data_IF_304116048412
#
_entry.id   IF_304116048412
#
_cell.length_a   1.000
_cell.length_b   1.000
_cell.length_c   1.000
_cell.angle_alpha   90.00
_cell.angle_beta   90.00
_cell.angle_gamma   90.00
#
_symmetry.space_group_name_H-M   'P 1'
#
loop_
_entity.id
_entity.type
_entity.pdbx_description
1 polymer ?
#
# COMPACT_ATOMS: atom_id res chain seq x y z
N UNK A 1 -19.60 3.37 59.28
CA UNK A 1 -19.40 4.40 58.39
C UNK A 1 -19.70 3.54 56.81
N UNK A 2 -20.25 3.56 56.32
CA UNK A 2 -20.86 2.79 55.08
C UNK A 2 -19.76 2.80 53.73
N UNK A 3 -19.92 2.01 53.01
CA UNK A 3 -19.23 1.44 52.12
C UNK A 3 -20.17 2.12 50.41
N UNK A 4 -19.42 2.42 49.75
CA UNK A 4 -19.99 2.39 48.05
C UNK A 4 -19.31 1.75 47.04
N UNK A 5 -18.80 0.45 46.53
CA UNK A 5 -18.53 -0.02 45.60
C UNK A 5 -18.97 0.89 44.21
N UNK A 6 -18.17 0.80 43.33
CA UNK A 6 -18.34 1.03 41.82
C UNK A 6 -18.91 -0.11 41.12
N UNK A 7 -20.11 0.30 40.55
CA UNK A 7 -20.80 -0.60 39.84
C UNK A 7 -20.54 -0.96 38.31
N UNK A 8 -20.55 -2.14 37.93
CA UNK A 8 -20.23 -2.41 36.73
C UNK A 8 -21.25 -1.97 35.60
N UNK A 9 -20.75 -1.03 34.33
CA UNK A 9 -21.55 -0.86 33.69
C UNK A 9 -22.56 -2.19 33.15
N UNK A 10 -23.87 -1.67 33.18
CA UNK A 10 -25.38 -2.74 32.50
C UNK A 10 -25.55 -2.14 31.43
N UNK A 11 -25.00 -3.45 30.29
CA UNK A 11 -25.62 -3.61 28.93
C UNK A 11 -27.03 -3.73 29.10
N UNK A 12 -27.71 -2.64 28.90
CA UNK A 12 -29.08 -3.49 28.62
C UNK A 12 -29.56 -4.42 27.21
N UNK A 13 -29.75 -5.48 27.71
CA UNK A 13 -30.24 -6.80 26.91
C UNK A 13 -31.76 -5.75 26.04
N UNK A 14 -31.69 -5.41 25.05
CA UNK A 14 -32.73 -5.12 23.89
C UNK A 14 -33.50 -6.69 23.41
N UNK A 15 -33.87 -6.80 23.94
CA UNK A 15 -35.16 -8.32 23.75
C UNK A 15 -35.62 -7.80 22.70
N UNK A 16 -35.38 -8.70 21.68
CA UNK A 16 -36.01 -9.59 20.35
C UNK A 16 -37.45 -8.62 20.16
N UNK A 17 -37.68 -8.35 18.88
CA UNK A 17 -38.97 -8.37 18.13
C UNK A 17 -37.96 -8.44 16.87
N UNK A 18 -38.29 -10.02 16.70
CA UNK A 18 -38.65 -10.85 15.28
C UNK A 18 -39.44 -10.08 13.98
N UNK A 19 -39.15 -9.71 13.74
CA UNK A 19 -39.66 -9.45 11.77
C UNK A 19 -38.85 -10.34 11.24
N UNK A 20 -38.80 -11.54 11.01
CA UNK A 20 -38.71 -12.20 9.78
C UNK A 20 -39.32 -11.81 8.66
N UNK A 21 -39.18 -11.36 8.08
CA UNK A 21 -39.68 -11.38 6.31
C UNK A 21 -38.25 -11.00 5.86
N UNK A 22 -37.26 -11.49 4.73
CA UNK A 22 -36.51 -11.17 4.00
C UNK A 22 -35.46 -10.62 3.83
N UNK A 23 -34.39 -11.11 3.95
CA UNK A 23 -32.77 -10.62 3.38
C UNK A 23 -32.48 -12.39 3.80
N UNK A 24 -32.80 -13.12 2.28
CA UNK A 24 -32.46 -14.22 2.03
C UNK A 24 -30.21 -14.37 2.29
N UNK A 25 -29.90 -14.58 3.69
CA UNK A 25 -28.30 -14.34 3.99
C UNK A 25 -27.57 -15.05 2.91
N UNK A 26 -26.95 -14.93 2.27
CA UNK A 26 -25.80 -15.75 1.25
C UNK A 26 -24.97 -16.63 2.55
N UNK A 27 -25.62 -18.24 2.78
CA UNK A 27 -24.96 -18.78 3.65
C UNK A 27 -22.90 -18.74 3.04
N UNK A 28 -22.65 -17.81 3.56
CA UNK A 28 -21.16 -17.70 3.24
C UNK A 28 -20.40 -19.49 3.23
N UNK A 29 -20.35 -20.20 3.78
CA UNK A 29 -20.07 -21.72 3.96
C UNK A 29 -20.26 -22.01 2.36
N UNK A 30 -22.01 -22.25 2.11
CA UNK A 30 -22.65 -22.67 0.57
C UNK A 30 -21.79 -21.48 -0.52
N UNK A 31 -21.32 -20.29 -0.29
CA UNK A 31 -21.06 -19.72 -1.68
C UNK A 31 -19.37 -20.40 -1.39
N UNK A 32 -18.51 -20.51 -0.44
CA UNK A 32 -17.20 -20.66 -0.34
C UNK A 32 -17.13 -22.00 -1.03
N UNK A 33 -17.96 -22.73 -0.94
CA UNK A 33 -17.68 -24.08 -1.18
C UNK A 33 -18.05 -24.01 -2.85
N UNK A 34 -19.08 -23.64 -3.33
CA UNK A 34 -19.29 -22.91 -4.91
C UNK A 34 -18.10 -22.32 -5.50
N UNK A 35 -17.29 -21.63 -4.82
CA UNK A 35 -16.10 -20.72 -5.47
C UNK A 35 -15.54 -21.56 -5.36
N UNK A 36 -14.83 -22.48 -4.55
CA UNK A 36 -13.83 -23.56 -4.52
C UNK A 36 -13.98 -24.60 -5.60
N UNK A 37 -15.33 -25.20 -5.87
CA UNK A 37 -15.49 -26.21 -6.56
C UNK A 37 -15.33 -25.38 -8.35
N UNK A 38 -15.53 -24.26 -8.18
CA UNK A 38 -15.49 -23.77 -9.60
C UNK A 38 -13.81 -23.89 -10.52
N UNK A 39 -12.70 -24.04 -9.13
CA UNK A 39 -11.73 -23.37 -9.14
C UNK A 39 -10.89 -25.15 -9.04
N UNK A 40 -11.63 -26.12 -8.59
CA UNK A 40 -10.90 -27.89 -8.22
C UNK A 40 -10.33 -27.89 -9.14
N UNK A 41 -10.51 -27.89 -10.27
CA UNK A 41 -9.81 -28.46 -11.84
C UNK A 41 -8.67 -27.88 -11.46
N UNK A 42 -9.17 -26.55 -11.95
CA UNK A 42 -6.84 -26.02 -11.52
C UNK A 42 -6.35 -24.91 -10.96
N UNK A 43 -6.60 -25.37 -9.45
CA UNK A 43 -6.34 -24.98 -8.27
C UNK A 43 -6.16 -26.42 -7.34
N UNK A 44 -5.27 -26.72 -6.76
CA UNK A 44 -4.61 -27.92 -6.36
C UNK A 44 -5.68 -27.91 -4.93
N UNK A 45 -5.40 -26.68 -4.71
CA UNK A 45 -5.51 -26.31 -3.03
C UNK A 45 -7.13 -26.68 -2.41
N UNK A 46 -8.19 -26.04 -3.66
CA UNK A 46 -9.12 -25.80 -3.80
C UNK A 46 -9.73 -27.29 -3.74
N UNK A 47 -9.11 -28.30 -4.37
CA UNK A 47 -9.57 -29.47 -4.73
C UNK A 47 -9.24 -30.38 -2.79
N UNK A 48 -8.01 -29.90 -2.64
CA UNK A 48 -7.81 -30.38 -0.62
C UNK A 48 -8.77 -29.82 0.27
N UNK A 49 -9.30 -28.66 -0.12
CA UNK A 49 -9.70 -27.35 1.04
C UNK A 49 -11.32 -28.06 1.05
N UNK A 50 -12.16 -28.50 -0.07
CA UNK A 50 -13.32 -29.40 -0.10
C UNK A 50 -13.06 -30.41 0.59
N UNK A 51 -12.21 -31.41 0.60
CA UNK A 51 -12.35 -32.60 1.21
C UNK A 51 -11.81 -32.67 2.37
N UNK A 52 -10.83 -32.16 3.01
CA UNK A 52 -10.34 -31.84 3.85
C UNK A 52 -10.46 -30.95 5.68
N UNK A 53 -11.52 -29.42 5.06
CA UNK A 53 -11.69 -28.57 5.76
C UNK A 53 -12.73 -27.94 5.75
N UNK A 54 -13.40 -28.11 5.04
CA UNK A 54 -14.41 -27.42 4.34
C UNK A 54 -15.88 -28.19 4.79
N UNK A 55 -15.86 -29.95 5.37
CA UNK A 55 -17.02 -29.90 6.36
C UNK A 55 -16.65 -29.24 8.00
N UNK A 56 -15.22 -29.41 8.39
CA UNK A 56 -15.37 -29.07 9.78
C UNK A 56 -15.25 -27.68 10.14
N UNK A 57 -15.93 -26.05 8.89
CA UNK A 57 -16.41 -25.38 9.51
C UNK A 57 -17.25 -24.93 9.80
N UNK A 58 -17.46 -24.19 10.73
CA UNK A 58 -18.96 -23.86 11.42
C UNK A 58 -19.75 -23.29 10.62
N UNK A 59 -21.17 -23.45 10.74
CA UNK A 59 -22.55 -22.74 9.84
C UNK A 59 -22.24 -21.84 10.15
N UNK A 60 -22.66 -21.55 11.30
CA UNK A 60 -22.41 -19.97 11.62
C UNK A 60 -21.52 -19.04 11.92
N UNK A 61 -21.37 -17.92 11.35
CA UNK A 61 -20.15 -17.34 11.96
C UNK A 61 -20.77 -16.85 13.23
N UNK A 62 -19.08 -16.46 13.94
CA UNK A 62 -19.08 -16.42 15.56
C UNK A 62 -19.23 -14.88 15.46
N UNK A 63 -20.93 -14.72 16.44
CA UNK A 63 -21.98 -13.93 16.44
C UNK A 63 -21.41 -12.71 16.93
N UNK A 64 -20.11 -12.95 18.24
CA UNK A 64 -19.62 -11.52 18.52
C UNK A 64 -18.82 -11.03 17.75
N UNK A 65 -17.95 -11.51 16.75
CA UNK A 65 -16.81 -11.19 15.89
C UNK A 65 -18.12 -10.03 14.60
N UNK A 66 -19.04 -11.10 14.10
CA UNK A 66 -19.94 -10.31 13.41
C UNK A 66 -20.31 -8.96 13.95
N UNK A 67 -21.10 -8.84 15.33
CA UNK A 67 -21.51 -7.98 15.45
C UNK A 67 -20.43 -6.73 16.22
N UNK A 68 -19.12 -7.26 16.46
CA UNK A 68 -18.06 -5.85 16.06
C UNK A 68 -17.85 -5.69 14.78
N UNK A 69 -17.82 -6.36 13.69
CA UNK A 69 -17.51 -6.02 12.54
C UNK A 69 -18.39 -4.71 11.79
N UNK A 70 -19.43 -5.20 12.08
CA UNK A 70 -21.17 -4.55 11.95
C UNK A 70 -20.98 -3.37 13.37
N UNK A 71 -20.83 -3.56 14.46
CA UNK A 71 -21.04 -1.90 15.07
C UNK A 71 -20.18 -1.17 14.28
N UNK A 72 -18.89 -1.58 14.12
CA UNK A 72 -17.92 -0.44 13.82
C UNK A 72 -18.32 0.04 12.65
N UNK A 73 -18.72 -0.90 11.36
CA UNK A 73 -19.40 -0.54 10.38
C UNK A 73 -20.58 0.57 10.64
N UNK A 74 -21.90 0.15 11.39
CA UNK A 74 -22.78 1.40 11.50
C UNK A 74 -22.12 2.39 12.41
N UNK A 75 -21.35 2.49 13.41
CA UNK A 75 -20.66 3.38 13.93
C UNK A 75 -20.39 4.06 13.59
N UNK A 76 -20.00 4.20 11.98
CA UNK A 76 -19.44 4.87 11.00
C UNK A 76 -20.27 5.68 9.69
N UNK A 77 -21.50 4.45 9.27
CA UNK A 77 -22.43 4.99 8.79
C UNK A 77 -22.80 5.80 10.09
N UNK A 78 -23.15 6.33 10.77
CA UNK A 78 -23.77 7.02 12.17
C UNK A 78 -22.95 8.08 11.94
N UNK A 79 -21.89 8.01 11.78
CA UNK A 79 -20.85 9.53 11.55
C UNK A 79 -20.35 9.96 10.47
N UNK A 80 -20.48 9.23 9.52
CA UNK A 80 -21.16 9.47 7.85
C UNK A 80 -21.62 10.74 7.79
N UNK A 81 -23.07 9.82 8.04
CA UNK A 81 -24.50 10.66 7.87
C UNK A 81 -24.58 12.21 9.14
N UNK A 82 -23.69 11.92 10.16
CA UNK A 82 -24.01 13.41 11.13
C UNK A 82 -23.24 14.10 10.17
N UNK A 83 -21.72 13.76 9.56
CA UNK A 83 -20.89 14.95 9.22
C UNK A 83 -21.62 15.25 7.38
N UNK A 84 -22.07 14.43 7.03
CA UNK A 84 -22.74 14.75 5.72
C UNK A 84 -23.95 15.81 5.92
N UNK A 85 -25.04 15.42 7.35
CA UNK A 85 -25.80 16.22 7.30
C UNK A 85 -25.26 17.55 8.11
N UNK A 86 -24.39 17.09 9.07
CA UNK A 86 -24.23 18.66 9.58
C UNK A 86 -23.61 19.82 8.02
N UNK A 87 -22.99 19.18 7.45
CA UNK A 87 -22.23 20.02 6.19
C UNK A 87 -23.80 20.70 5.00
N UNK A 88 -24.84 19.90 5.10
CA UNK A 88 -26.31 20.72 4.92
C UNK A 88 -26.71 21.72 5.64
N UNK A 89 -26.95 21.73 7.01
CA UNK A 89 -27.39 22.30 7.81
C UNK A 89 -26.66 23.87 8.12
N UNK A 90 -25.25 23.61 7.64
CA UNK A 90 -24.00 25.01 7.52
C UNK A 90 -24.37 25.80 6.15
N UNK A 91 -25.01 25.46 5.26
CA UNK A 91 -25.90 26.63 4.75
C UNK A 91 -26.81 27.37 5.06
N UNK A 92 -26.95 27.55 5.89
CA UNK A 92 -28.64 28.59 6.31
C UNK A 92 -28.07 29.10 7.99
N UNK A 93 -26.68 29.14 8.36
CA UNK A 93 -26.41 29.94 9.99
C UNK A 93 -25.27 30.17 9.88
N UNK A 94 -24.89 31.53 9.43
CA UNK A 94 -23.74 32.06 9.78
C UNK A 94 -23.58 32.21 11.72
N UNK A 95 -22.76 31.98 12.15
CA UNK A 95 -22.39 32.30 13.62
C UNK A 95 -23.03 30.84 14.72
N UNK A 96 -21.61 30.00 15.50
CA UNK A 96 -22.05 30.03 16.13
C UNK A 96 -20.21 28.98 16.57
N UNK A 97 -19.59 29.59 17.77
CA UNK A 97 -18.72 29.15 18.45
C UNK A 97 -18.66 27.72 18.77
N UNK A 98 -17.21 27.17 18.71
CA UNK A 98 -16.73 25.36 18.50
C UNK A 98 -16.30 25.74 19.53
N UNK A 99 -16.43 25.05 20.68
CA UNK A 99 -16.31 24.17 22.26
C UNK A 99 -15.03 22.67 21.52
N UNK A 100 -13.84 23.07 21.77
CA UNK A 100 -13.48 21.54 22.58
C UNK A 100 -13.21 20.83 23.32
N UNK A 101 -13.94 19.42 22.84
CA UNK A 101 -13.78 18.26 23.48
C UNK A 101 -13.73 16.95 22.50
N UNK A 102 -12.57 16.57 22.35
CA UNK A 102 -12.33 14.87 22.24
C UNK A 102 -11.14 14.39 21.80
N UNK A 103 -10.19 15.69 21.94
CA UNK A 103 -8.42 15.25 21.57
C UNK A 103 -7.53 14.23 22.19
N UNK A 104 -8.13 13.84 23.64
CA UNK A 104 -7.55 13.33 24.56
C UNK A 104 -7.52 11.44 23.83
N UNK A 105 -8.91 10.95 22.97
CA UNK A 105 -8.93 9.32 23.02
C UNK A 105 -8.17 8.99 21.77
N UNK A 106 -7.76 9.89 20.70
CA UNK A 106 -7.08 9.53 19.75
C UNK A 106 -5.27 9.76 19.66
N UNK A 107 -4.75 10.89 20.39
CA UNK A 107 -3.64 10.41 20.78
C UNK A 107 -2.93 9.30 20.94
N UNK A 108 -4.11 8.34 22.57
CA UNK A 108 -3.55 7.56 22.86
C UNK A 108 -3.57 5.72 21.56
N UNK A 109 -4.42 6.07 20.81
CA UNK A 109 -4.33 5.16 19.49
C UNK A 109 -3.20 5.29 19.04
N UNK A 110 -2.31 6.86 18.81
CA UNK A 110 -1.63 6.44 17.83
C UNK A 110 0.23 5.71 18.16
N UNK A 111 0.02 5.73 19.67
CA UNK A 111 1.12 5.16 19.77
C UNK A 111 1.86 3.88 19.70
N UNK A 112 0.80 2.90 19.14
CA UNK A 112 1.13 1.64 18.86
C UNK A 112 1.51 1.72 17.32
N UNK A 113 1.69 2.42 16.78
CA UNK A 113 2.12 1.81 15.66
C UNK A 113 3.30 2.98 14.88
N UNK A 114 4.16 2.34 14.92
CA UNK A 114 5.98 2.15 14.83
C UNK A 114 6.09 3.04 13.71
N UNK A 115 6.18 4.02 13.52
CA UNK A 115 6.65 5.27 12.66
C UNK A 115 7.17 6.54 13.48
N UNK A 116 8.39 6.55 13.26
CA UNK A 116 9.17 7.23 13.77
C UNK A 116 9.30 8.74 13.01
N UNK A 117 8.54 9.88 14.12
CA UNK A 117 8.06 11.27 13.47
C UNK A 117 9.19 11.51 13.59
N UNK A 118 10.23 12.16 12.47
CA UNK A 118 10.93 13.52 11.69
C UNK A 118 11.44 13.52 10.50
N UNK A 119 11.20 14.88 10.09
CA UNK A 119 11.74 15.58 8.90
C UNK A 119 10.93 15.70 7.56
N UNK A 120 9.22 15.72 7.51
CA UNK A 120 8.99 16.19 6.13
C UNK A 120 7.81 16.89 6.49
N UNK A 121 8.41 18.13 6.49
CA UNK A 121 7.43 19.78 5.91
C UNK A 121 8.12 20.11 4.89
N UNK A 122 6.84 20.48 4.46
CA UNK A 122 6.87 21.59 2.84
C UNK A 122 6.75 21.59 1.80
N UNK A 123 5.63 21.56 1.01
CA UNK A 123 4.94 21.66 -0.19
C UNK A 123 4.66 20.37 -0.97
N UNK A 124 3.68 20.34 -1.61
CA UNK A 124 3.29 19.76 -2.89
C UNK A 124 1.67 19.53 -2.56
N UNK A 125 1.38 20.93 -3.13
CA UNK A 125 0.01 20.65 -3.85
C UNK A 125 -0.16 20.60 -5.27
N UNK A 126 -1.49 20.23 -5.51
CA UNK A 126 -2.40 20.43 -6.95
C UNK A 126 -2.28 19.66 -7.90
N UNK A 127 -2.08 18.45 -8.00
CA UNK A 127 -2.58 17.25 -9.04
C UNK A 127 -2.76 15.78 -8.44
N UNK A 128 -2.58 15.50 -7.68
CA UNK A 128 -2.29 13.97 -6.90
C UNK A 128 -3.78 13.56 -6.23
N UNK A 129 -4.49 14.40 -5.94
CA UNK A 129 -5.33 14.13 -5.03
C UNK A 129 -6.84 12.88 -5.35
N UNK A 130 -6.65 12.53 -6.65
CA UNK A 130 -8.05 11.59 -6.74
C UNK A 130 -7.96 10.70 -6.91
N UNK A 131 -6.40 10.16 -6.87
CA UNK A 131 -6.30 8.52 -6.83
C UNK A 131 -5.72 7.75 -5.79
N UNK A 132 -5.76 8.21 -4.19
CA UNK A 132 -4.20 7.99 -3.09
C UNK A 132 -5.12 7.33 -2.45
N UNK A 133 -6.52 6.30 -2.62
CA UNK A 133 -6.86 5.35 -1.47
C UNK A 133 -5.66 3.95 -1.01
N UNK A 134 -4.82 4.10 -1.72
CA UNK A 134 -3.80 3.03 -1.41
C UNK A 134 -2.66 3.75 -0.54
N UNK A 135 -2.82 5.26 -0.56
CA UNK A 135 -1.80 5.96 0.66
C UNK A 135 -1.81 6.35 1.99
N UNK A 136 -2.87 5.50 2.53
CA UNK A 136 -3.85 5.53 3.37
C UNK A 136 -2.95 5.78 5.24
N UNK A 137 -2.01 6.51 5.27
CA UNK A 137 -1.19 6.69 6.41
C UNK A 137 -0.61 7.78 6.51
N UNK A 138 0.48 7.98 6.27
CA UNK A 138 1.65 8.76 5.57
C UNK A 138 0.49 10.37 4.91
N UNK A 139 -0.46 10.17 4.60
CA UNK A 139 -1.39 11.57 3.58
C UNK A 139 -2.26 11.58 5.11
N UNK A 140 -2.29 10.72 5.94
CA UNK A 140 -3.19 11.17 7.01
C UNK A 140 -2.46 12.12 7.81
N UNK A 141 -1.03 11.73 8.32
CA UNK A 141 -0.36 12.28 9.37
C UNK A 141 -0.32 13.74 9.10
N UNK A 142 0.34 13.73 7.64
CA UNK A 142 0.65 15.03 7.27
C UNK A 142 -0.54 16.43 6.87
N UNK A 143 -2.22 15.75 6.73
CA UNK A 143 -2.67 16.56 6.55
C UNK A 143 -3.62 17.67 8.01
N UNK A 144 -3.27 16.49 9.05
CA UNK A 144 -3.71 17.14 10.45
C UNK A 144 -2.56 18.36 10.82
N UNK A 145 -1.74 18.74 10.44
CA UNK A 145 -0.85 19.44 10.95
C UNK A 145 -0.77 21.04 10.32
N UNK A 146 -1.02 20.76 8.87
CA UNK A 146 -1.54 22.29 8.14
C UNK A 146 -2.35 22.19 7.60
N UNK A 147 -3.15 23.67 8.15
CA UNK A 147 -4.33 23.98 7.27
C UNK A 147 -5.77 23.35 7.50
N UNK A 148 -6.75 24.23 7.49
CA UNK A 148 -8.23 24.02 7.70
C UNK A 148 -8.81 23.34 6.62
N UNK A 149 -9.15 21.90 6.93
CA UNK A 149 -9.56 20.69 6.23
C UNK A 149 -10.99 21.72 5.63
N UNK A 150 -11.19 21.44 4.26
CA UNK A 150 -12.35 21.44 3.20
C UNK A 150 -13.05 20.22 3.45
N UNK A 151 -14.28 20.61 2.96
CA UNK A 151 -15.54 19.55 3.42
C UNK A 151 -15.01 18.01 2.48
N UNK A 152 -14.42 17.98 1.47
CA UNK A 152 -14.22 16.86 0.93
C UNK A 152 -12.98 16.28 2.00
N UNK A 153 -11.58 17.27 2.11
CA UNK A 153 -10.46 16.28 2.57
C UNK A 153 -11.51 15.61 3.58
N UNK A 154 -11.84 15.98 5.11
CA UNK A 154 -12.68 15.59 5.71
C UNK A 154 -13.80 14.26 5.68
N UNK A 155 -14.24 14.67 4.60
CA UNK A 155 -15.07 13.18 4.12
C UNK A 155 -14.19 11.95 4.32
N UNK A 156 -13.29 12.56 2.94
CA UNK A 156 -11.97 11.40 2.67
C UNK A 156 -11.23 10.63 3.87
N UNK A 157 -10.91 11.68 4.78
CA UNK A 157 -10.21 11.53 5.98
C UNK A 157 -10.71 10.47 6.72
N UNK A 158 -12.21 10.78 7.02
CA UNK A 158 -13.53 9.82 7.33
C UNK A 158 -13.19 8.26 7.06
N UNK A 159 -13.39 8.10 5.71
CA UNK A 159 -13.41 6.78 4.96
C UNK A 159 -11.82 6.56 5.16
N UNK A 160 -10.85 6.61 5.09
CA UNK A 160 -9.61 6.37 4.90
C UNK A 160 -9.43 5.47 6.60
N UNK A 161 -9.88 6.31 7.62
CA UNK A 161 -9.56 5.99 8.94
C UNK A 161 -10.69 4.68 9.00
N UNK A 162 -12.14 4.57 8.65
CA UNK A 162 -12.94 3.44 8.68
C UNK A 162 -12.00 2.10 7.91
N UNK A 163 -11.33 2.82 6.68
CA UNK A 163 -10.80 1.43 6.06
C UNK A 163 -9.89 1.07 6.94
N UNK A 164 -8.59 1.65 7.52
CA UNK A 164 -7.73 1.34 8.56
C UNK A 164 -8.43 0.44 9.78
N UNK A 165 -9.36 0.71 10.28
CA UNK A 165 -9.92 0.75 11.25
C UNK A 165 -10.65 -1.34 11.32
N UNK A 166 -11.44 -1.21 9.98
CA UNK A 166 -11.64 -2.58 9.52
C UNK A 166 -10.70 -3.84 9.11
N UNK A 167 -9.48 -2.83 8.03
CA UNK A 167 -8.36 -3.39 7.76
C UNK A 167 -7.62 -3.79 9.31
N UNK A 168 -7.70 -3.65 10.71
CA UNK A 168 -7.25 -3.69 11.68
C UNK A 168 -7.93 -4.82 11.93
N UNK A 169 -9.02 -4.83 12.49
CA UNK A 169 -10.01 -5.69 12.74
C UNK A 169 -10.31 -6.98 12.22
N UNK A 170 -10.06 -7.34 10.70
CA UNK A 170 -10.05 -8.41 9.93
C UNK A 170 -8.06 -8.72 10.43
N UNK A 171 -7.76 -8.04 10.11
CA UNK A 171 -6.16 -8.77 10.55
C UNK A 171 -6.12 -9.46 12.24
N UNK A 172 -6.71 -8.98 13.33
CA UNK A 172 -7.08 -8.84 14.28
C UNK A 172 -7.54 -10.85 14.14
N UNK A 173 -8.95 -10.72 13.57
CA UNK A 173 -9.63 -12.21 13.82
C UNK A 173 -8.95 -12.77 13.00
N UNK A 174 -8.16 -12.77 11.75
CA UNK A 174 -7.42 -13.02 10.80
C UNK A 174 -5.99 -14.04 11.83
N UNK A 175 -5.37 -13.45 12.68
CA UNK A 175 -5.19 -13.94 13.39
C UNK A 175 -5.27 -14.80 14.65
N UNK A 176 -6.78 -14.91 14.88
CA UNK A 176 -7.42 -15.62 15.86
C UNK A 176 -7.12 -17.34 15.43
N UNK A 177 -7.06 -18.12 16.03
CA UNK A 177 -7.16 -19.84 15.78
C UNK A 177 -8.13 -19.99 16.12
N UNK A 178 -9.92 -19.80 16.78
CA UNK A 178 -10.59 -19.88 16.84
C UNK A 178 -11.73 -19.34 15.38
N UNK A 179 -10.98 -18.66 14.80
CA UNK A 179 -11.51 -17.62 13.67
C UNK A 179 -11.54 -18.70 12.47
N UNK A 180 -13.11 -18.60 11.80
CA UNK A 180 -13.02 -19.49 10.48
C UNK A 180 -12.19 -19.24 9.39
N UNK A 181 -12.18 -17.77 8.96
CA UNK A 181 -11.28 -16.86 8.67
C UNK A 181 -9.72 -18.14 8.37
N UNK A 182 -8.91 -18.07 9.79
CA UNK A 182 -7.92 -18.19 10.54
C UNK A 182 -7.95 -19.37 9.56
N UNK A 183 -8.56 -20.07 9.71
CA UNK A 183 -8.31 -21.63 9.34
C UNK A 183 -8.53 -22.05 8.28
N UNK A 184 -9.64 -21.35 7.13
CA UNK A 184 -9.36 -20.89 5.78
C UNK A 184 -7.81 -20.66 5.04
N UNK A 185 -7.19 -19.41 5.75
CA UNK A 185 -5.94 -18.84 5.34
C UNK A 185 -4.54 -20.11 5.72
N UNK A 186 -4.97 -20.40 7.31
CA UNK A 186 -3.90 -21.68 7.24
C UNK A 186 -3.79 -22.49 6.42
N UNK A 187 -4.92 -23.22 6.56
CA UNK A 187 -5.12 -24.19 5.15
C UNK A 187 -4.29 -24.21 3.96
N UNK A 188 -4.60 -22.82 3.32
CA UNK A 188 -4.36 -22.37 2.04
C UNK A 188 -2.53 -21.96 2.15
N UNK A 189 -2.07 -21.50 3.33
CA UNK A 189 -0.79 -21.56 3.39
C UNK A 189 -0.03 -22.73 3.95
N UNK A 190 -0.23 -23.51 4.37
CA UNK A 190 0.44 -24.83 4.54
C UNK A 190 0.04 -25.95 3.13
N UNK A 191 -1.10 -26.18 2.55
CA UNK A 191 -0.81 -26.48 1.44
C UNK A 191 -0.22 -25.48 -0.02
N UNK A 192 -0.26 -24.81 0.10
CA UNK A 192 1.04 -23.45 -0.62
C UNK A 192 2.74 -24.11 -0.53
N UNK A 193 2.48 -23.91 0.81
CA UNK A 193 4.38 -24.49 1.37
C UNK A 193 4.19 -25.92 0.95
N UNK A 194 3.44 -26.92 1.25
CA UNK A 194 3.86 -28.26 0.42
C UNK A 194 3.63 -28.43 -0.73
N UNK A 195 3.32 -27.86 -1.64
CA UNK A 195 2.99 -27.51 -2.79
C UNK A 195 4.63 -27.02 -3.89
N UNK A 196 4.83 -26.26 -2.89
CA UNK A 196 5.59 -24.97 -3.57
C UNK A 196 6.96 -25.10 -3.12
N UNK A 197 7.00 -25.27 -1.68
CA UNK A 197 8.16 -25.30 -0.93
C UNK A 197 9.63 -26.60 -1.65
N UNK A 198 8.82 -27.68 -1.65
CA UNK A 198 10.18 -28.47 -2.06
C UNK A 198 10.76 -28.46 -3.08
N UNK A 199 10.28 -27.89 -4.15
CA UNK A 199 10.88 -27.67 -5.68
C UNK A 199 10.64 -26.18 -5.99
N UNK A 200 11.13 -25.65 -5.25
CA UNK A 200 11.74 -23.84 -5.77
C UNK A 200 11.84 -23.58 -7.13
N UNK A 201 11.17 -24.17 -8.05
CA UNK A 201 11.65 -24.55 -9.21
C UNK A 201 11.00 -23.56 -10.14
N UNK A 202 11.51 -22.43 -10.83
CA UNK A 202 10.97 -21.53 -12.06
C UNK A 202 9.61 -21.61 -12.69
N UNK A 203 9.38 -23.62 -13.04
CA UNK A 203 8.61 -23.86 -13.59
C UNK A 203 7.57 -24.22 -13.26
N UNK A 204 6.86 -23.99 -11.77
CA UNK A 204 6.52 -23.66 -11.38
C UNK A 204 5.25 -22.49 -10.85
N UNK A 205 6.63 -21.45 -11.02
CA UNK A 205 6.09 -19.95 -10.42
C UNK A 205 4.64 -19.25 -11.26
N UNK A 206 4.09 -19.80 -12.65
CA UNK A 206 2.84 -19.39 -13.21
C UNK A 206 1.70 -19.83 -12.33
N UNK A 207 1.72 -20.89 -11.91
CA UNK A 207 1.36 -21.77 -11.21
C UNK A 207 1.01 -21.46 -9.51
N UNK A 208 2.26 -21.08 -8.74
CA UNK A 208 2.04 -20.21 -7.83
C UNK A 208 1.33 -19.17 -7.46
N UNK A 209 1.74 -18.15 -8.78
CA UNK A 209 1.11 -16.63 -8.74
C UNK A 209 -0.19 -16.98 -9.13
N UNK A 210 -0.56 -18.36 -9.95
CA UNK A 210 -2.01 -18.17 -10.30
C UNK A 210 -3.00 -18.78 -9.33
N UNK A 211 -2.40 -19.59 -8.36
CA UNK A 211 -2.91 -20.06 -7.03
C UNK A 211 -3.27 -18.68 -6.07
N UNK A 212 -1.81 -18.32 -5.70
CA UNK A 212 -2.62 -17.06 -5.02
C UNK A 212 -3.48 -16.32 -5.36
N UNK A 213 -3.26 -15.47 -6.70
CA UNK A 213 -4.21 -15.00 -7.70
C UNK A 213 -6.00 -15.27 -7.24
N UNK A 214 -5.83 -16.80 -7.26
CA UNK A 214 -7.42 -17.12 -6.95
C UNK A 214 -7.69 -17.39 -5.73
N UNK A 215 -6.89 -17.89 -5.16
CA UNK A 215 -7.40 -17.80 -3.45
C UNK A 215 -7.40 -16.64 -3.23
N UNK A 216 -6.80 -15.15 -3.42
CA UNK A 216 -7.07 -14.20 -2.76
C UNK A 216 -8.49 -13.85 -3.14
N UNK A 217 -8.80 -13.83 -4.84
CA UNK A 217 -10.18 -14.05 -4.72
C UNK A 217 -11.52 -14.58 -4.00
N UNK A 218 -11.03 -15.73 -4.10
CA UNK A 218 -11.66 -16.64 -3.37
C UNK A 218 -12.25 -15.88 -1.88
N UNK A 219 -10.82 -15.73 -0.66
CA UNK A 219 -10.74 -15.19 0.73
C UNK A 219 -11.30 -14.02 0.54
N UNK A 220 -11.61 -13.57 -0.40
CA UNK A 220 -11.72 -11.79 -0.44
C UNK A 220 -13.11 -12.06 -0.60
N UNK A 221 -14.38 -13.11 -1.14
CA UNK A 221 -15.56 -12.72 -1.25
C UNK A 221 -16.11 -13.60 -0.27
N UNK A 222 -15.28 -14.31 0.55
CA UNK A 222 -15.26 -15.15 1.61
C UNK A 222 -15.96 -14.18 2.34
N UNK A 223 -14.90 -12.97 2.60
CA UNK A 223 -14.70 -12.11 3.86
C UNK A 223 -15.76 -11.09 3.63
N UNK A 224 -16.48 -10.91 2.19
CA UNK A 224 -17.51 -10.21 1.96
C UNK A 224 -18.89 -11.00 2.40
N UNK A 225 -18.93 -12.24 1.99
CA UNK A 225 -19.96 -12.87 2.25
C UNK A 225 -20.04 -13.33 4.21
N UNK A 226 -19.09 -13.52 4.37
CA UNK A 226 -18.93 -13.83 5.72
C UNK A 226 -18.99 -12.75 7.33
N UNK A 227 -18.87 -11.65 6.66
CA UNK A 227 -19.68 -10.54 7.06
C UNK A 227 -20.81 -9.38 6.75
N UNK A 228 -21.47 -10.13 5.93
CA UNK A 228 -22.34 -9.60 5.09
C UNK A 228 -22.07 -8.13 4.69
N UNK A 229 -21.24 -8.10 4.22
CA UNK A 229 -20.49 -6.40 3.68
C UNK A 229 -21.19 -6.34 2.40
N UNK A 230 -22.43 -5.73 1.93
CA UNK A 230 -22.80 -5.56 0.60
C UNK A 230 -21.92 -4.38 0.21
N UNK A 231 -21.89 -3.95 -1.02
CA UNK A 231 -21.31 -2.80 -1.52
C UNK A 231 -22.35 -1.71 -1.12
N UNK A 232 -21.57 -0.84 -0.34
CA UNK A 232 -22.02 0.37 0.55
C UNK A 232 -22.44 1.09 -0.73
N UNK A 233 -23.90 1.56 -0.38
CA UNK A 233 -24.76 2.53 -1.38
C UNK A 233 -23.58 3.54 -0.65
N UNK A 234 -22.60 3.61 0.34
CA UNK A 234 -22.15 4.90 0.37
C UNK A 234 -21.63 5.74 -0.81
N UNK A 235 -21.86 5.60 -2.22
CA UNK A 235 -21.52 6.27 -3.04
C UNK A 235 -22.25 7.55 -3.39
N UNK A 236 -23.20 7.77 -2.75
CA UNK A 236 -24.06 9.06 -2.78
C UNK A 236 -23.42 10.59 -3.11
N UNK A 237 -22.10 10.37 -2.78
CA UNK A 237 -21.24 11.34 -3.02
C UNK A 237 -19.96 11.17 -4.03
N UNK A 238 -19.23 12.15 -4.37
CA UNK A 238 -18.17 11.93 -5.11
C UNK A 238 -16.84 11.43 -4.85
N UNK A 239 -16.79 11.20 -3.84
CA UNK A 239 -15.73 10.26 -2.92
C UNK A 239 -15.92 8.68 -3.26
N UNK A 240 -14.45 8.34 -3.80
CA UNK A 240 -14.62 7.14 -4.18
C UNK A 240 -14.54 5.63 -2.80
N UNK A 241 -15.70 4.93 -3.01
CA UNK A 241 -15.50 3.71 -2.14
C UNK A 241 -14.09 2.75 -2.25
N UNK A 242 -13.40 3.40 -0.94
CA UNK A 242 -12.11 2.50 -0.63
C UNK A 242 -12.23 1.33 -0.08
N UNK A 243 -13.75 0.61 -0.12
CA UNK A 243 -13.67 -0.81 0.41
C UNK A 243 -14.21 -1.53 -1.30
N UNK A 244 -14.03 -1.28 -2.15
CA UNK A 244 -14.02 -1.74 -3.53
C UNK A 244 -12.87 -2.93 -3.62
N UNK A 245 -13.26 -3.50 -4.15
CA UNK A 245 -12.53 -5.12 -4.72
C UNK A 245 -10.79 -4.62 -4.93
N UNK A 246 -10.88 -3.89 -4.91
CA UNK A 246 -9.07 -3.49 -5.90
C UNK A 246 -8.15 -3.80 -4.07
N UNK A 247 -8.56 -2.71 -3.29
CA UNK A 247 -8.31 -2.23 -2.47
C UNK A 247 -8.46 -3.30 -1.22
N UNK A 248 -9.28 -4.31 -0.86
CA UNK A 248 -9.75 -5.69 -0.28
C UNK A 248 -8.61 -6.77 -1.05
N UNK A 249 -8.11 -6.74 -2.46
CA UNK A 249 -7.58 -7.69 -2.68
C UNK A 249 -6.03 -7.25 -2.38
N UNK A 250 -5.72 -5.65 -2.37
CA UNK A 250 -4.12 -5.18 -1.76
C UNK A 250 -4.40 -5.21 -0.46
N UNK A 251 -5.12 -5.49 0.75
CA UNK A 251 -5.40 -5.87 1.75
C UNK A 251 -4.23 -7.03 2.05
N UNK A 252 -5.31 -7.63 1.45
CA UNK A 252 -5.10 -9.39 1.52
C UNK A 252 -3.79 -9.86 0.97
N UNK A 253 -3.37 -9.13 -0.38
CA UNK A 253 -1.91 -9.21 -0.58
C UNK A 253 -1.01 -9.14 0.04
N UNK A 254 -1.29 -8.15 1.03
CA UNK A 254 -0.37 -7.96 2.38
C UNK A 254 -0.07 -8.71 3.03
N UNK A 255 -1.39 -9.21 4.23
CA UNK A 255 -1.75 -10.04 4.71
C UNK A 255 -0.62 -11.46 4.52
N UNK A 256 -0.72 -11.96 3.06
CA UNK A 256 -0.56 -13.19 2.21
C UNK A 256 1.46 -13.03 2.77
N UNK A 257 1.29 -11.66 1.93
CA UNK A 257 3.20 -11.69 1.75
C UNK A 257 4.07 -11.38 3.17
N UNK A 258 3.22 -11.08 4.01
CA UNK A 258 3.51 -10.98 5.90
C UNK A 258 3.85 -12.11 6.41
N UNK A 259 3.29 -13.17 5.72
CA UNK A 259 3.80 -14.73 6.14
C UNK A 259 5.16 -14.54 5.57
N UNK A 260 6.30 -14.78 6.13
CA UNK A 260 7.26 -15.01 5.41
C UNK A 260 7.92 -16.40 4.73
N UNK A 261 6.89 -16.89 5.08
CA UNK A 261 7.37 -18.52 3.75
C UNK A 261 6.58 -17.78 2.49
N UNK A 262 5.29 -17.33 2.39
CA UNK A 262 4.88 -17.02 1.30
C UNK A 262 5.45 -16.48 0.17
N UNK A 263 6.25 -15.07 1.21
CA UNK A 263 6.57 -14.23 0.24
C UNK A 263 8.30 -15.13 -0.03
N UNK A 264 9.01 -15.50 0.65
CA UNK A 264 10.22 -16.46 0.09
C UNK A 264 9.77 -17.67 -1.19
N UNK A 265 9.23 -18.26 -0.83
CA UNK A 265 8.50 -18.86 -2.16
C UNK A 265 8.17 -18.27 -3.47
N UNK A 266 7.75 -16.77 -3.32
CA UNK A 266 7.45 -16.61 -4.75
C UNK A 266 8.76 -16.22 -4.89
N UNK A 267 8.99 -15.41 -4.17
CA UNK A 267 10.60 -14.08 -4.20
C UNK A 267 11.70 -15.27 -4.99
N UNK A 268 11.84 -16.59 -4.37
CA UNK A 268 12.79 -17.41 -4.43
C UNK A 268 12.72 -17.90 -6.11
N UNK A 269 11.54 -18.43 -6.74
CA UNK A 269 11.01 -18.89 -8.00
C UNK A 269 11.03 -17.55 -8.67
N UNK A 270 10.61 -16.68 -8.76
CA UNK A 270 11.36 -15.37 -9.71
C UNK A 270 12.48 -15.65 -9.35
N UNK A 271 13.04 -15.27 -8.17
CA UNK A 271 15.11 -14.82 -8.41
C UNK A 271 15.38 -16.27 -9.64
N UNK A 272 14.59 -17.65 -9.17
CA UNK A 272 15.32 -18.70 -10.05
C UNK A 272 15.13 -18.46 -11.35
N UNK A 273 13.63 -18.11 -11.97
CA UNK A 273 13.13 -17.58 -13.22
C UNK A 273 14.13 -16.42 -13.99
N UNK A 274 14.78 -14.88 -13.27
CA UNK A 274 15.16 -14.14 -13.88
C UNK A 274 16.26 -14.59 -13.58
N UNK A 275 17.06 -15.58 -12.99
CA UNK A 275 18.63 -15.45 -13.09
C UNK A 275 19.51 -15.53 -13.69
N UNK A 276 19.19 -15.54 -15.18
CA UNK A 276 19.91 -14.68 -16.49
C UNK A 276 20.13 -13.31 -16.52
N UNK A 277 19.01 -12.68 -16.26
CA UNK A 277 19.13 -10.83 -16.36
C UNK A 277 19.15 -10.41 -15.03
N UNK A 278 19.18 -11.13 -13.61
CA UNK A 278 19.85 -10.61 -12.84
C UNK A 278 21.34 -10.78 -12.72
N UNK A 279 21.87 -11.84 -13.32
CA UNK A 279 23.37 -12.27 -13.17
C UNK A 279 23.51 -11.11 -14.64
N UNK A 280 23.34 -10.58 -15.42
CA UNK A 280 23.34 -9.51 -16.64
C UNK A 280 23.25 -8.29 -15.94
N UNK A 281 22.37 -7.84 -15.18
CA UNK A 281 22.24 -6.99 -14.73
C UNK A 281 23.77 -6.72 -13.59
N UNK A 282 23.60 -7.58 -13.36
CA UNK A 282 24.71 -7.23 -12.11
C UNK A 282 25.66 -7.07 -12.58
N UNK A 283 26.11 -7.50 -13.73
CA UNK A 283 27.40 -7.58 -14.66
C UNK A 283 27.93 -6.50 -15.46
N UNK A 284 26.68 -5.81 -15.23
CA UNK A 284 26.25 -4.15 -16.07
C UNK A 284 26.35 -3.38 -14.64
N UNK A 285 26.04 -3.52 -13.80
CA UNK A 285 26.12 -2.60 -12.49
C UNK A 285 27.73 -2.57 -12.24
N UNK A 286 28.45 -3.51 -12.09
CA UNK A 286 29.98 -3.73 -11.73
C UNK A 286 30.99 -3.00 -12.89
N UNK A 287 30.60 -3.48 -14.05
CA UNK A 287 31.27 -2.51 -14.74
C UNK A 287 30.75 -0.90 -14.99
N UNK A 288 29.83 -0.41 -14.88
CA UNK A 288 29.88 0.62 -14.58
C UNK A 288 30.42 1.82 -12.90
N UNK A 289 30.09 0.67 -11.74
CA UNK A 289 29.97 1.42 -10.75
C UNK A 289 30.81 2.33 -10.69
N UNK A 290 32.23 1.96 -10.82
CA UNK A 290 32.96 3.21 -10.94
C UNK A 290 33.30 4.76 -11.90
N UNK A 291 32.18 4.54 -12.46
CA UNK A 291 32.04 5.93 -13.13
C UNK A 291 31.07 7.00 -12.68
N UNK A 292 31.85 8.72 -12.32
CA UNK A 292 31.44 9.34 -12.14
C UNK A 292 30.01 9.58 -12.73
N UNK A 293 29.18 10.80 -12.28
CA UNK A 293 27.94 11.05 -12.88
C UNK A 293 27.44 11.29 -13.97
N UNK A 294 28.82 12.22 -14.40
CA UNK A 294 29.09 12.82 -16.18
C UNK A 294 28.86 11.65 -17.20
N UNK A 295 29.69 10.66 -16.70
CA UNK A 295 29.56 9.45 -17.93
C UNK A 295 27.84 8.84 -17.87
N UNK A 296 27.15 9.33 -17.27
CA UNK A 296 25.57 8.50 -17.68
C UNK A 296 24.53 9.70 -18.18
N UNK A 297 24.96 10.38 -19.28
CA UNK A 297 24.15 11.66 -20.00
C UNK A 297 23.32 12.09 -18.93
N UNK A 298 23.59 11.98 -17.97
CA UNK A 298 22.69 13.05 -17.04
C UNK A 298 22.39 14.61 -17.70
N UNK A 299 21.59 15.11 -18.06
CA UNK A 299 22.09 16.55 -18.22
C UNK A 299 22.89 17.42 -17.01
N UNK A 300 23.31 18.48 -17.42
CA UNK A 300 23.99 19.25 -16.32
C UNK A 300 23.51 19.89 -15.37
N UNK A 301 21.96 20.17 -15.52
CA UNK A 301 20.67 20.37 -14.65
C UNK A 301 20.69 19.75 -13.30
N UNK A 302 21.00 18.18 -13.72
CA UNK A 302 20.49 17.79 -12.92
C UNK A 302 22.10 16.38 -12.29
N UNK A 303 22.73 17.10 -12.07
CA UNK A 303 23.93 16.17 -11.97
C UNK A 303 24.43 16.83 -10.39
N UNK A 304 24.09 17.40 -9.54
CA UNK A 304 23.84 18.19 -8.80
C UNK A 304 25.59 18.20 -7.78
N UNK A 305 26.58 18.41 -8.96
CA UNK A 305 28.07 18.35 -8.65
C UNK A 305 28.57 19.94 -8.94
N UNK A 306 30.19 19.70 -9.16
CA UNK A 306 30.56 20.67 -9.73
C UNK A 306 30.25 21.74 -10.73
N UNK A 307 29.90 20.29 -12.19
CA UNK A 307 29.72 20.69 -13.34
C UNK A 307 28.13 21.74 -13.14
N UNK A 308 27.11 21.01 -12.30
CA UNK A 308 25.91 21.90 -12.34
C UNK A 308 26.32 23.14 -11.66
N UNK A 309 26.73 23.30 -10.69
CA UNK A 309 27.45 24.42 -10.18
C UNK A 309 28.25 24.97 -11.35
N UNK A 310 29.18 24.89 -11.86
CA UNK A 310 29.68 25.83 -13.10
C UNK A 310 28.47 26.04 -13.79
N UNK A 311 27.56 25.38 -14.25
CA UNK A 311 26.21 25.50 -15.04
C UNK A 311 25.41 26.91 -14.49
N UNK A 312 25.59 26.62 -13.14
CA UNK A 312 24.55 28.09 -12.30
C UNK A 312 25.30 29.23 -12.71
N UNK A 313 26.79 29.54 -12.02
CA UNK A 313 27.63 30.50 -11.68
C UNK A 313 27.32 31.40 -13.46
N UNK A 314 27.65 30.48 -14.34
CA UNK A 314 27.27 30.85 -15.79
C UNK A 314 25.94 31.67 -16.27
N UNK A 315 24.85 30.99 -15.71
CA UNK A 315 23.41 30.95 -16.14
C UNK A 315 23.05 32.61 -15.22
N UNK A 316 22.74 32.25 -13.56
CA UNK A 316 22.81 33.40 -13.01
C UNK A 316 24.07 34.01 -12.36
N UNK A 317 24.16 35.15 -12.91
CA UNK A 317 25.29 36.32 -13.00
C UNK A 317 25.75 36.54 -10.84
N UNK A 318 24.54 36.53 -9.86
CA UNK A 318 24.56 36.90 -8.62
C UNK A 318 24.40 35.88 -7.38
N UNK A 319 24.95 34.70 -7.77
CA UNK A 319 25.22 33.60 -7.12
C UNK A 319 26.49 33.57 -6.25
N UNK A 320 25.83 34.42 -4.78
CA UNK A 320 27.34 33.91 -3.88
C UNK A 320 26.98 32.11 -3.76
N UNK A 321 28.05 31.32 -3.76
CA UNK A 321 28.00 30.44 -4.03
C UNK A 321 29.94 29.61 -2.54
N UNK A 322 29.33 29.28 -1.79
CA UNK A 322 30.36 27.94 -1.36
C UNK A 322 29.78 26.62 -1.67
N UNK A 323 30.12 25.82 -2.72
CA UNK A 323 30.14 24.84 -3.18
C UNK A 323 30.03 23.63 -2.24
N UNK A 324 29.43 23.36 -1.32
CA UNK A 324 29.71 21.80 -1.01
C UNK A 324 29.68 20.61 -1.70
N UNK A 325 30.93 20.29 -1.57
CA UNK A 325 31.36 18.44 -2.24
C UNK A 325 30.64 17.57 -1.13
N UNK A 326 29.67 16.36 -2.32
CA UNK A 326 29.04 15.72 -1.81
C UNK A 326 28.52 14.67 -2.79
N UNK A 327 27.88 13.60 -2.46
CA UNK A 327 27.23 12.66 -3.60
C UNK A 327 26.21 12.89 -4.23
N UNK A 328 25.96 13.06 -4.99
CA UNK A 328 24.72 13.40 -5.74
C UNK A 328 23.66 12.13 -5.62
N UNK A 329 22.59 12.36 -4.92
CA UNK A 329 21.67 11.30 -4.79
C UNK A 329 21.65 10.80 -3.61
N UNK A 330 23.02 10.95 -2.60
CA UNK A 330 22.81 9.33 -2.09
C UNK A 330 22.02 9.07 -0.74
N UNK A 331 21.06 9.98 -0.62
CA UNK A 331 20.03 9.35 0.20
C UNK A 331 19.06 8.25 -0.61
N UNK A 332 19.02 8.48 -2.19
CA UNK A 332 18.28 7.67 -2.64
C UNK A 332 18.92 6.44 -3.13
N UNK A 333 19.75 6.05 -3.02
CA UNK A 333 20.26 5.23 -2.69
C UNK A 333 20.04 4.05 -1.74
N UNK A 334 20.46 4.59 -0.71
CA UNK A 334 19.82 3.82 0.57
C UNK A 334 18.13 3.73 0.68
N UNK A 335 17.18 4.62 0.29
CA UNK A 335 16.07 4.20 0.09
C UNK A 335 15.68 3.51 -0.99
N UNK A 336 16.31 3.24 -2.71
CA UNK A 336 16.05 2.32 -2.96
C UNK A 336 16.23 0.85 -2.61
N UNK A 337 17.23 0.85 -1.97
CA UNK A 337 17.99 -0.62 -1.24
C UNK A 337 16.95 -1.40 0.34
N UNK A 338 15.92 -0.19 0.50
CA UNK A 338 15.30 -0.49 1.57
C UNK A 338 13.99 -1.26 0.86
N UNK A 339 13.54 -1.50 -0.49
CA UNK A 339 13.02 -2.50 -1.47
C UNK A 339 12.81 -3.64 -0.36
N UNK A 340 14.50 -4.29 -0.22
CA UNK A 340 14.56 -5.41 0.11
C UNK A 340 14.00 -5.58 1.58
N UNK A 341 13.84 -4.93 2.49
CA UNK A 341 13.03 -4.96 3.73
C UNK A 341 11.47 -5.11 3.58
N UNK A 342 10.80 -4.45 2.32
CA UNK A 342 9.89 -4.76 2.44
C UNK A 342 9.14 -6.41 1.78
N UNK A 343 8.06 -6.48 2.05
CA UNK A 343 7.73 -8.02 1.73
C UNK A 343 6.13 -7.53 0.56
N UNK A 344 5.36 -6.36 1.45
CA UNK A 344 4.15 -6.16 0.24
C UNK A 344 4.47 -5.99 -0.74
N UNK A 345 4.01 -6.28 -1.55
CA UNK A 345 4.01 -5.41 -3.10
C UNK A 345 3.61 -4.25 -3.49
N UNK A 346 2.82 -3.50 -2.05
CA UNK A 346 2.82 -2.40 -2.11
C UNK A 346 3.47 -1.32 -1.13
N UNK A 347 4.41 -1.93 -0.31
CA UNK A 347 5.00 -1.67 0.52
C UNK A 347 6.37 -1.17 -0.37
N UNK A 348 6.65 -2.31 -1.79
CA UNK A 348 7.81 -2.28 -2.33
C UNK A 348 7.56 -0.83 -3.53
N UNK A 349 6.31 -1.38 -4.20
CA UNK A 349 6.36 0.45 -5.04
C UNK A 349 6.14 1.36 -3.96
N UNK A 350 5.38 1.61 -2.62
CA UNK A 350 5.90 3.25 -2.10
C UNK A 350 7.40 3.44 -1.81
N UNK A 351 8.51 1.89 -1.88
CA UNK A 351 9.93 2.31 -1.78
C UNK A 351 10.20 3.28 -3.18
N UNK A 352 9.70 2.79 -3.74
CA UNK A 352 10.20 3.15 -5.42
C UNK A 352 9.98 4.50 -5.86
N UNK A 353 8.11 4.82 -5.48
CA UNK A 353 7.77 6.28 -5.72
C UNK A 353 8.38 7.07 -4.21
N UNK A 354 9.01 6.63 -3.24
CA UNK A 354 9.65 7.29 -2.11
C UNK A 354 10.79 7.94 -2.65
N UNK A 355 11.66 6.82 -3.30
CA UNK A 355 12.91 7.07 -4.41
C UNK A 355 12.70 8.29 -4.95
N UNK A 356 11.92 8.56 -5.62
CA UNK A 356 11.43 9.46 -6.94
C UNK A 356 11.20 10.83 -5.99
N UNK A 357 10.51 10.69 -5.08
CA UNK A 357 9.77 11.94 -4.81
C UNK A 357 11.46 12.84 -4.04
N UNK A 358 12.23 11.89 -3.42
CA UNK A 358 13.58 12.56 -3.06
C UNK A 358 14.25 12.51 -4.11
N UNK A 359 14.45 12.31 -5.41
CA UNK A 359 15.31 12.89 -6.68
C UNK A 359 14.44 14.33 -6.50
N UNK A 360 13.53 14.59 -6.88
CA UNK A 360 12.68 16.04 -6.64
C UNK A 360 13.43 16.96 -5.99
N UNK A 361 13.10 16.41 -4.59
CA UNK A 361 13.54 16.88 -3.49
C UNK A 361 14.91 17.53 -3.65
N UNK A 362 15.79 16.26 -3.62
CA UNK A 362 17.03 16.44 -3.98
C UNK A 362 17.80 17.55 -4.94
N UNK A 363 16.78 17.84 -5.98
CA UNK A 363 17.46 18.72 -6.96
C UNK A 363 17.06 20.31 -6.79
N UNK A 364 15.83 20.58 -5.96
CA UNK A 364 15.38 21.67 -5.32
C UNK A 364 16.24 21.84 -4.20
N UNK A 365 16.87 21.17 -3.59
CA UNK A 365 17.44 21.76 -2.54
C UNK A 365 18.47 21.81 -2.34
N UNK A 366 18.98 21.92 -3.93
CA UNK A 366 20.50 21.97 -4.83
C UNK A 366 20.25 23.41 -5.18
N UNK A 367 19.56 23.56 -5.79
CA UNK A 367 19.24 24.97 -6.02
C UNK A 367 18.66 26.09 -5.61
N UNK A 368 18.16 25.97 -4.34
CA UNK A 368 17.23 26.75 -3.61
C UNK A 368 18.66 27.12 -2.29
N UNK A 369 19.23 26.25 -2.23
CA UNK A 369 20.85 26.13 -1.22
C UNK A 369 21.36 27.26 -2.37
N UNK A 370 21.26 27.67 -3.76
CA UNK A 370 22.34 28.33 -4.43
C UNK A 370 21.25 29.84 -4.78
N UNK A 371 20.47 29.86 -4.04
CA UNK A 371 19.34 31.30 -4.48
C UNK A 371 18.88 31.12 -5.56
N UNK A 372 18.76 29.86 -6.54
CA UNK A 372 17.99 29.65 -7.41
C UNK A 372 16.64 29.24 -7.59
N UNK A 373 15.70 30.00 -7.50
CA UNK A 373 14.15 29.28 -7.82
C UNK A 373 14.36 28.38 -9.76
N UNK A 374 14.48 27.50 -9.57
CA UNK A 374 13.77 26.94 -10.54
C UNK A 374 13.02 26.51 -10.85
N UNK A 375 12.18 26.63 -12.41
CA UNK A 375 10.94 25.73 -12.47
C UNK A 375 11.09 24.28 -13.10
N UNK A 376 10.69 23.40 -12.12
CA UNK A 376 10.73 21.77 -12.34
C UNK A 376 10.11 20.93 -13.21
N UNK A 377 10.23 20.94 -14.34
CA UNK A 377 10.17 20.20 -15.22
C UNK A 377 11.19 19.06 -15.95
N UNK A 378 11.25 17.78 -15.02
CA UNK A 378 12.46 16.78 -15.05
C UNK A 378 11.63 16.04 -16.94
N UNK A 379 11.98 15.99 -18.16
CA UNK A 379 11.62 15.03 -19.15
C UNK A 379 11.87 13.89 -18.17
N UNK A 380 11.44 12.90 -19.15
CA UNK A 380 11.41 11.12 -19.06
C UNK A 380 12.53 10.75 -19.64
N UNK A 381 13.72 11.40 -20.47
CA UNK A 381 14.90 11.44 -20.55
C UNK A 381 15.82 11.45 -19.61
N UNK A 382 15.81 12.24 -18.95
CA UNK A 382 16.35 12.88 -17.99
C UNK A 382 15.98 11.96 -16.69
N UNK A 383 15.21 11.84 -16.36
CA UNK A 383 14.67 10.83 -15.64
C UNK A 383 15.33 9.53 -15.38
N UNK A 384 15.22 8.78 -16.56
CA UNK A 384 15.42 7.46 -16.91
C UNK A 384 17.17 7.18 -16.55
N UNK A 385 18.47 8.71 -17.23
CA UNK A 385 19.22 8.80 -16.98
C UNK A 385 19.84 8.62 -15.17
N UNK A 386 18.92 9.26 -15.05
CA UNK A 386 19.03 10.04 -13.17
C UNK A 386 19.04 8.28 -12.64
N UNK A 387 17.96 7.65 -12.99
CA UNK A 387 17.30 6.27 -12.32
C UNK A 387 18.44 5.42 -12.88
N UNK A 388 19.17 5.25 -13.47
CA UNK A 388 20.43 4.23 -14.26
C UNK A 388 21.51 4.55 -13.51
N UNK A 389 21.99 6.08 -12.40
CA UNK A 389 23.17 6.36 -11.76
C UNK A 389 22.34 5.62 -10.75
N UNK A 390 20.81 6.09 -10.70
CA UNK A 390 20.75 5.50 -8.79
C UNK A 390 20.60 4.08 -8.92
N UNK A 391 20.54 3.45 -9.44
CA UNK A 391 20.08 1.80 -9.32
C UNK A 391 21.75 1.13 -9.24
N UNK A 392 22.56 1.87 -10.10
CA UNK A 392 23.62 1.69 -10.57
C UNK A 392 24.24 1.72 -8.85
N UNK A 393 24.64 2.67 -8.46
CA UNK A 393 25.25 3.05 -7.11
C UNK A 393 24.46 2.46 -6.11
N UNK A 394 23.12 2.24 -6.29
CA UNK A 394 22.27 1.39 -5.13
C UNK A 394 23.10 0.17 -5.27
N UNK A 395 23.85 -0.81 -6.24
CA UNK A 395 24.07 -2.07 -6.16
C UNK A 395 22.52 -3.10 -5.88
N UNK A 396 21.53 -2.47 -6.19
CA UNK A 396 20.50 -3.72 -6.33
C UNK A 396 20.55 -4.43 -7.41
N UNK A 397 20.90 -5.12 -7.83
CA UNK A 397 21.44 -6.40 -8.27
C UNK A 397 19.39 -7.13 -8.53
N UNK A 398 19.27 -7.54 -7.90
CA UNK A 398 17.81 -8.09 -7.56
C UNK A 398 16.34 -7.13 -8.16
N UNK A 399 16.52 -6.08 -8.62
CA UNK A 399 15.78 -4.84 -8.58
C UNK A 399 14.47 -5.37 -10.24
N UNK A 400 15.43 -6.41 -10.89
CA UNK A 400 13.74 -6.89 -11.63
C UNK A 400 13.12 -7.65 -11.18
N UNK A 401 13.30 -8.68 -10.15
CA UNK A 401 12.58 -9.47 -9.22
C UNK A 401 12.03 -8.77 -8.49
N UNK A 402 12.29 -7.72 -7.65
CA UNK A 402 11.07 -6.96 -7.18
C UNK A 402 10.33 -5.99 -7.74
N UNK A 403 10.57 -5.31 -9.07
CA UNK A 403 9.35 -5.38 -10.22
C UNK A 403 8.58 -6.56 -10.65
N UNK A 404 8.94 -7.53 -10.81
CA UNK A 404 8.25 -8.71 -11.51
C UNK A 404 7.27 -8.92 -10.49
N UNK A 405 7.45 -8.91 -9.05
CA UNK A 405 6.79 -9.22 -7.79
C UNK A 405 5.72 -7.99 -7.67
N UNK A 406 6.01 -6.45 -8.20
CA UNK A 406 4.99 -6.02 -7.77
C UNK A 406 4.44 -5.42 -8.76
N UNK A 407 4.52 -6.01 -10.01
CA UNK A 407 3.48 -6.28 -11.48
C UNK A 407 2.64 -6.86 -11.37
N UNK A 408 2.85 -8.23 -10.62
CA UNK A 408 1.80 -9.33 -10.36
C UNK A 408 1.01 -9.52 -9.28
N UNK A 409 1.23 -8.49 -8.42
CA UNK A 409 0.71 -8.91 -7.71
C UNK A 409 -0.23 -7.41 -7.05
N UNK A 410 -0.30 -6.10 -7.73
CA UNK A 410 -0.43 -4.56 -7.50
C UNK A 410 -1.62 -4.87 -8.40
N UNK A 411 -2.71 -4.13 -8.18
CA UNK A 411 -3.53 -4.17 -8.81
C UNK A 411 -3.08 -3.49 -10.17
N UNK A 412 -4.04 -4.01 -11.84
CA UNK A 412 -3.78 -3.34 -12.65
C UNK A 412 -4.18 -2.05 -13.21
N UNK A 413 -5.32 -1.77 -12.52
CA UNK A 413 -5.38 -0.52 -12.55
C UNK A 413 -5.06 0.80 -11.88
N UNK A 414 -4.15 0.41 -11.09
CA UNK A 414 -3.41 1.48 -10.47
C UNK A 414 -1.99 1.35 -10.99
N UNK A 415 -1.20 0.47 -12.07
CA UNK A 415 -0.22 0.26 -12.96
C UNK A 415 -0.84 1.13 -13.88
N UNK A 416 -1.81 0.83 -14.75
CA UNK A 416 -2.15 1.16 -16.16
C UNK A 416 -2.71 2.62 -16.36
N UNK A 417 -3.39 3.24 -15.01
CA UNK A 417 -4.08 4.53 -15.27
C UNK A 417 -3.78 5.62 -14.14
N UNK A 418 -2.71 5.10 -13.11
CA UNK A 418 -1.92 5.68 -12.68
C UNK A 418 -0.84 6.02 -13.00
N UNK A 419 0.33 6.91 -12.15
CA UNK A 419 1.51 7.78 -12.52
C UNK A 419 2.54 6.78 -11.68
N UNK A 420 1.99 5.63 -11.13
CA UNK A 420 3.15 4.54 -10.99
C UNK A 420 3.51 3.19 -11.99
N UNK A 421 2.41 3.39 -13.62
CA UNK A 421 3.02 2.79 -14.21
C UNK A 421 4.03 3.68 -14.98
N UNK A 422 3.94 4.86 -15.65
CA UNK A 422 4.95 5.81 -15.74
C UNK A 422 6.22 5.40 -15.17
N UNK A 423 6.13 5.62 -13.75
CA UNK A 423 7.51 5.67 -12.90
C UNK A 423 8.21 3.99 -13.42
N UNK A 424 7.17 3.13 -13.03
CA UNK A 424 7.62 1.68 -13.66
C UNK A 424 8.48 1.61 -14.57
N UNK A 425 8.06 2.25 -15.63
CA UNK A 425 8.21 1.84 -16.96
C UNK A 425 9.71 2.78 -17.13
N UNK A 426 10.06 3.96 -16.52
CA UNK A 426 10.63 4.51 -16.43
C UNK A 426 11.86 3.83 -15.57
N UNK A 427 11.86 3.08 -14.60
CA UNK A 427 12.76 2.15 -14.03
C UNK A 427 13.16 0.77 -14.79
N UNK A 428 12.06 0.45 -15.50
CA UNK A 428 12.47 -0.87 -16.75
C UNK A 428 13.35 -0.22 -17.87
N UNK A 429 12.68 0.98 -18.37
CA UNK A 429 14.15 1.67 -19.73
C UNK A 429 15.00 2.01 -18.81
N UNK A 430 15.50 2.73 -17.30
CA UNK A 430 16.75 2.49 -17.01
C UNK A 430 17.44 1.11 -17.02
N UNK A 431 16.85 0.09 -16.57
CA UNK A 431 17.37 -1.17 -16.26
C UNK A 431 18.09 -1.33 -17.83
N UNK A 432 17.08 -0.95 -19.27
CA UNK A 432 17.26 -1.85 -20.24
C UNK A 432 18.47 -0.63 -20.97
N UNK A 433 18.41 0.07 -20.39
CA UNK A 433 19.93 1.26 -20.84
C UNK A 433 20.91 0.54 -19.92
N UNK A 434 21.28 0.18 -18.73
CA UNK A 434 22.42 -0.44 -17.85
C UNK A 434 22.69 -1.39 -18.92
N UNK A 435 22.09 -2.46 -19.52
CA UNK A 435 22.18 -3.39 -19.51
C UNK A 435 22.72 -3.61 -21.25
N UNK A 436 22.09 -2.39 -21.94
CA UNK A 436 22.83 -1.78 -23.32
C UNK A 436 24.39 -1.37 -23.22
N UNK A 437 24.66 -0.95 -21.80
CA UNK A 437 26.38 -0.24 -21.43
C UNK A 437 27.05 -1.83 -21.78
N UNK A 438 26.73 -2.69 -21.74
CA UNK A 438 27.48 -4.34 -21.91
C UNK A 438 27.79 -4.68 -23.53
N UNK A 439 27.58 -4.17 -24.22
CA UNK A 439 27.91 -3.55 -25.63
C UNK A 439 28.40 -2.43 -26.45
#
# INVERSE_FOLDING_TARGET
MGTQHSSPIKFDCVACQSNDNEFASVDWKKQLYRDCESIKDRSKWAKYFLSQVYSGLKSQPIEGYIIQFQSAHQQYKSQFLKNSRKSQSYSNNLNQSIKQSSDNSIKQLIYNTDLTIQQLEVQTNTIINRQEASVSLQVIEKKKISESFDKEDRLLMSQLIYYVDIIKLLKQQISNQDHQLYVILQFFIDSFKRQYNMDRCSKQLDSAVTDLKEFSRVFQQCIQNYYQYEKTQMSTGPVTDLFNRDNMLTAIYSMLFHKDIIYQIIYDMIMEWLRKDVDMLKTAIENCYNHEIDFYDINVKYRLNKSTHSYLLKKYSNCEINYREGIPYQKCFKLLSQIKEKQSPQQKLKALIYCLEKVIKQIKQFYNTYGCEYDFQIESADLISIYMYIIIKSQLFDLQVHLYFIEHFINTNQINYGPYGYYLTSIHAAIKMILLQLH
#
